data_IF_636219957841
#
_entry.id   IF_636219957841
#
_cell.length_a   1.000
_cell.length_b   1.000
_cell.length_c   1.000
_cell.angle_alpha   90.00
_cell.angle_beta   90.00
_cell.angle_gamma   90.00
#
_symmetry.space_group_name_H-M   'P 1'
#
loop_
_entity.id
_entity.type
_entity.pdbx_description
1 polymer ?
#
# COMPACT_ATOMS: atom_id res chain seq x y z
N UNK A 1 -6.21 -41.39 13.97
CA UNK A 1 -5.54 -39.93 13.74
C UNK A 1 -4.64 -40.03 15.11
N UNK A 2 -3.34 -39.70 14.72
CA UNK A 2 -2.81 -39.26 16.21
C UNK A 2 -2.70 -38.11 17.07
N UNK A 3 -1.98 -37.25 18.13
CA UNK A 3 -2.19 -36.12 18.54
C UNK A 3 -1.47 -35.46 17.49
N UNK A 4 0.18 -36.26 17.59
CA UNK A 4 0.88 -35.57 16.72
C UNK A 4 0.38 -35.05 14.92
N UNK A 5 -0.63 -36.25 14.40
CA UNK A 5 -1.26 -35.99 13.03
C UNK A 5 -2.22 -34.30 13.38
N UNK A 6 -2.96 -34.60 14.11
CA UNK A 6 -3.68 -33.83 14.78
C UNK A 6 -2.60 -32.26 14.88
N UNK A 7 -1.67 -32.14 15.28
CA UNK A 7 -1.29 -31.10 16.28
C UNK A 7 -0.65 -30.49 14.88
N UNK A 8 0.12 -31.45 13.83
CA UNK A 8 0.81 -30.80 12.58
C UNK A 8 0.02 -30.54 11.46
N UNK A 9 -1.05 -30.71 11.65
CA UNK A 9 -2.04 -30.27 10.44
C UNK A 9 -2.76 -28.62 10.60
N UNK A 10 -3.17 -28.59 12.52
CA UNK A 10 -3.31 -27.44 12.97
C UNK A 10 -2.00 -26.46 12.38
N UNK A 11 -1.13 -26.99 12.53
CA UNK A 11 0.19 -26.05 12.90
C UNK A 11 0.54 -26.16 10.89
N UNK A 12 0.23 -26.49 9.97
CA UNK A 12 0.14 -26.22 8.64
C UNK A 12 -1.15 -25.64 8.58
N UNK A 13 -1.95 -25.22 8.84
CA UNK A 13 -3.02 -24.38 8.58
C UNK A 13 -2.62 -22.84 9.11
N UNK A 14 -2.18 -22.87 10.31
CA UNK A 14 -1.11 -21.70 10.89
C UNK A 14 -0.51 -21.30 10.08
N UNK A 15 0.83 -22.21 9.34
CA UNK A 15 1.83 -21.87 8.48
C UNK A 15 0.96 -21.03 7.01
N UNK A 16 0.12 -21.86 6.45
CA UNK A 16 -0.55 -20.88 5.33
C UNK A 16 -1.27 -19.99 5.64
N UNK A 17 -1.73 -19.40 7.03
CA UNK A 17 -2.11 -17.80 7.36
C UNK A 17 -0.81 -16.86 7.50
N UNK A 18 -0.15 -17.27 8.63
CA UNK A 18 1.26 -16.61 8.01
C UNK A 18 1.60 -16.11 6.67
N UNK A 19 2.13 -17.46 5.96
CA UNK A 19 2.57 -16.69 4.77
C UNK A 19 1.95 -15.91 3.86
N UNK A 20 0.03 -16.06 4.36
CA UNK A 20 -0.55 -15.14 3.59
C UNK A 20 -0.71 -13.85 4.28
N UNK A 21 -0.43 -13.55 5.23
CA UNK A 21 -0.38 -12.15 5.64
C UNK A 21 1.17 -11.75 5.71
N UNK A 22 2.49 -12.47 5.69
CA UNK A 22 3.58 -11.78 4.76
C UNK A 22 3.15 -11.50 3.20
N UNK A 23 2.91 -12.33 2.66
CA UNK A 23 2.78 -11.88 1.02
C UNK A 23 1.61 -10.98 1.12
N UNK A 24 0.90 -10.11 1.86
CA UNK A 24 -0.18 -9.52 1.58
C UNK A 24 0.69 -8.33 1.91
N UNK A 25 1.77 -8.51 3.24
CA UNK A 25 2.66 -7.14 3.39
C UNK A 25 3.54 -6.52 2.57
N UNK A 26 4.10 -7.87 1.92
CA UNK A 26 5.32 -7.37 1.04
C UNK A 26 4.57 -6.93 -0.59
N UNK A 27 3.28 -7.75 -0.54
CA UNK A 27 2.84 -6.70 -1.90
C UNK A 27 2.09 -5.13 -1.20
N UNK A 28 2.15 -4.95 -0.18
CA UNK A 28 2.19 -3.55 0.22
C UNK A 28 3.22 -2.71 0.42
N UNK A 29 4.87 -3.36 0.65
CA UNK A 29 5.96 -2.53 0.59
C UNK A 29 6.39 -1.76 -0.54
N UNK A 30 5.46 -2.46 -1.64
CA UNK A 30 6.02 -1.39 -3.37
C UNK A 30 5.61 0.25 -2.54
N UNK A 31 5.37 0.51 -1.85
CA UNK A 31 5.65 2.52 -1.54
C UNK A 31 6.57 3.12 -1.79
N UNK A 32 7.26 3.11 -3.26
CA UNK A 32 8.52 3.70 -3.70
C UNK A 32 9.45 3.76 -2.91
N UNK A 33 10.39 3.03 -2.78
CA UNK A 33 11.82 3.10 -2.56
C UNK A 33 12.43 3.31 -1.25
N UNK A 34 12.49 2.33 -0.65
CA UNK A 34 13.27 2.46 0.72
C UNK A 34 13.01 3.27 1.60
N UNK A 35 12.32 3.50 2.39
CA UNK A 35 12.56 4.08 3.66
C UNK A 35 13.48 2.66 4.15
N UNK A 36 14.76 2.97 4.99
CA UNK A 36 15.71 1.76 5.48
C UNK A 36 14.91 0.88 6.56
N UNK A 37 13.85 1.40 7.43
CA UNK A 37 12.82 0.73 7.99
C UNK A 37 12.03 -0.80 7.10
N UNK A 38 11.87 -0.66 5.65
CA UNK A 38 11.69 -1.94 5.02
C UNK A 38 12.60 -3.02 4.46
N UNK A 39 13.94 -2.85 4.84
CA UNK A 39 14.91 -3.61 4.89
C UNK A 39 14.76 -4.54 5.72
N UNK A 40 14.52 -5.00 6.45
CA UNK A 40 14.04 -5.98 7.31
C UNK A 40 13.10 -6.98 7.02
N UNK A 41 12.13 -6.65 5.88
CA UNK A 41 11.67 -7.82 5.30
C UNK A 41 12.19 -9.18 5.12
N UNK A 42 13.80 -8.89 4.84
CA UNK A 42 14.39 -10.36 4.57
C UNK A 42 14.68 -11.08 6.15
N UNK A 43 14.82 -10.35 6.91
CA UNK A 43 14.35 -11.07 8.35
C UNK A 43 12.96 -12.41 8.72
N UNK A 44 12.43 -11.61 8.26
CA UNK A 44 10.92 -12.07 8.74
C UNK A 44 10.78 -13.42 7.67
N UNK A 45 11.20 -13.26 6.55
CA UNK A 45 11.36 -14.54 6.14
C UNK A 45 12.47 -15.65 6.49
N UNK A 46 13.59 -15.13 7.01
CA UNK A 46 14.49 -15.96 7.77
C UNK A 46 13.31 -16.79 9.00
N UNK A 47 12.93 -15.99 9.84
CA UNK A 47 12.14 -16.72 11.09
C UNK A 47 10.82 -17.39 10.51
N UNK A 48 10.10 -17.16 9.06
CA UNK A 48 9.32 -18.19 8.80
C UNK A 48 9.66 -19.31 8.39
N UNK A 49 10.98 -18.87 7.46
CA UNK A 49 11.91 -20.64 7.27
C UNK A 49 12.09 -21.48 8.74
N UNK A 50 12.50 -20.72 9.50
CA UNK A 50 12.37 -21.80 10.72
C UNK A 50 11.95 -22.30 11.46
N UNK A 51 10.57 -21.49 11.26
CA UNK A 51 9.27 -22.00 11.59
C UNK A 51 8.88 -23.79 10.28
N UNK A 52 8.89 -22.93 9.14
CA UNK A 52 8.80 -24.24 8.08
C UNK A 52 9.35 -25.36 8.47
N UNK A 53 10.67 -24.99 8.69
CA UNK A 53 11.56 -26.39 8.55
C UNK A 53 11.37 -27.06 10.32
N UNK A 54 11.20 -26.45 11.34
CA UNK A 54 10.89 -27.28 12.09
C UNK A 54 9.42 -28.00 12.14
N UNK A 55 8.55 -26.91 11.30
CA UNK A 55 7.02 -28.44 11.43
C UNK A 55 7.46 -29.40 10.42
N UNK A 56 8.46 -29.61 9.51
CA UNK A 56 8.50 -30.44 8.85
C UNK A 56 9.49 -31.56 9.67
N UNK A 57 10.48 -31.01 10.20
CA UNK A 57 10.85 -31.77 11.37
C UNK A 57 9.93 -32.63 12.54
N UNK A 58 9.14 -32.10 13.02
CA UNK A 58 8.29 -32.37 13.81
C UNK A 58 7.42 -33.74 13.07
N UNK A 59 7.21 -33.25 11.52
CA UNK A 59 5.81 -34.42 10.67
C UNK A 59 6.67 -35.59 10.20
N UNK A 60 8.14 -35.88 10.42
CA UNK A 60 8.80 -36.82 10.27
C UNK A 60 9.51 -37.36 11.51
N UNK A 61 9.49 -36.64 12.46
CA UNK A 61 9.77 -37.18 13.83
C UNK A 61 8.97 -38.29 14.51
N UNK A 62 9.15 -40.03 14.72
CA UNK A 62 8.30 -40.63 15.89
C UNK A 62 7.74 -40.69 16.89
N UNK A 63 6.67 -40.60 17.89
CA UNK A 63 6.27 -40.52 18.84
C UNK A 63 7.66 -39.32 19.91
N UNK A 64 8.58 -40.78 19.83
CA UNK A 64 9.61 -40.71 21.18
C UNK A 64 10.20 -39.10 21.41
N UNK A 65 10.16 -38.16 20.52
CA UNK A 65 10.76 -37.24 21.14
C UNK A 65 9.40 -35.81 20.43
N UNK A 66 8.56 -36.19 20.77
CA UNK A 66 6.95 -35.11 20.07
C UNK A 66 6.89 -33.96 21.11
N UNK A 67 6.66 -34.52 22.48
CA UNK A 67 6.53 -33.21 22.89
C UNK A 67 7.75 -32.35 23.17
N UNK A 68 8.62 -32.33 23.00
CA UNK A 68 10.30 -31.18 22.96
C UNK A 68 9.75 -30.72 21.67
N UNK A 69 9.41 -31.34 20.66
CA UNK A 69 9.72 -30.60 19.21
C UNK A 69 8.03 -29.77 18.81
N UNK A 70 7.42 -30.78 19.85
CA UNK A 70 5.78 -29.64 20.11
C UNK A 70 6.28 -28.27 20.22
N UNK A 71 7.33 -28.34 21.91
CA UNK A 71 7.67 -26.55 22.26
C UNK A 71 8.37 -25.89 21.72
N UNK A 72 9.78 -26.68 20.80
CA UNK A 72 10.02 -26.01 19.82
C UNK A 72 9.37 -25.38 18.33
N UNK A 73 8.48 -26.02 17.93
CA UNK A 73 7.59 -25.57 16.95
C UNK A 73 6.48 -24.08 17.71
N UNK A 74 5.88 -24.32 18.74
CA UNK A 74 5.21 -23.14 19.51
C UNK A 74 5.83 -22.09 19.38
N UNK A 75 7.43 -22.61 20.04
CA UNK A 75 8.21 -21.05 20.42
C UNK A 75 8.30 -20.56 18.53
N UNK A 76 8.27 -21.44 17.94
CA UNK A 76 8.89 -20.84 16.72
C UNK A 76 8.18 -20.51 15.81
N UNK A 77 6.57 -20.39 15.94
CA UNK A 77 5.74 -19.79 15.48
C UNK A 77 4.85 -18.78 16.39
N UNK A 78 5.12 -18.34 17.73
CA UNK A 78 5.20 -17.47 18.36
C UNK A 78 6.14 -16.29 18.15
N UNK A 79 7.63 -16.62 18.11
CA UNK A 79 8.47 -16.05 17.19
C UNK A 79 7.95 -15.33 15.80
N UNK A 80 7.33 -16.31 15.15
CA UNK A 80 6.94 -15.41 13.76
C UNK A 80 6.03 -14.94 13.89
N UNK A 81 4.97 -15.16 14.88
CA UNK A 81 3.88 -14.62 14.68
C UNK A 81 4.08 -12.74 15.18
N UNK A 82 4.67 -13.04 16.20
CA UNK A 82 5.52 -11.51 16.43
C UNK A 82 6.20 -11.00 15.72
N UNK A 83 6.69 -11.26 14.52
CA UNK A 83 7.43 -10.64 14.26
C UNK A 83 6.34 -10.29 12.76
N UNK A 84 5.54 -10.87 12.58
CA UNK A 84 4.54 -10.72 11.44
C UNK A 84 3.64 -9.64 11.91
N UNK A 85 3.41 -9.21 13.55
CA UNK A 85 2.49 -8.05 14.00
C UNK A 85 3.25 -7.17 14.30
N UNK A 86 4.99 -7.03 14.36
CA UNK A 86 5.77 -5.71 13.88
C UNK A 86 5.57 -5.14 12.67
N UNK A 87 5.95 -6.19 11.83
CA UNK A 87 6.08 -5.53 10.33
C UNK A 87 4.67 -4.92 9.85
N UNK A 88 3.91 -5.52 10.12
CA UNK A 88 2.14 -4.99 9.65
C UNK A 88 1.68 -3.69 10.78
N UNK A 89 2.77 -3.85 11.73
CA UNK A 89 2.27 -2.50 12.33
C UNK A 89 3.25 -1.10 12.04
N UNK A 90 4.45 -1.81 11.23
CA UNK A 90 5.72 -1.08 10.59
C UNK A 90 4.78 -0.14 9.12
N UNK A 91 4.42 -1.14 8.64
CA UNK A 91 3.58 -0.92 7.25
C UNK A 91 2.17 -0.18 7.59
N UNK A 92 1.55 -0.34 8.71
CA UNK A 92 0.56 0.83 8.72
C UNK A 92 1.06 2.11 9.00
N UNK A 93 2.21 2.55 9.62
CA UNK A 93 3.10 3.65 9.97
C UNK A 93 3.02 4.07 8.94
N UNK A 94 3.94 3.57 7.40
CA UNK A 94 4.58 3.96 6.63
C UNK A 94 3.12 4.61 5.75
N UNK A 95 1.96 3.37 5.67
CA UNK A 95 1.15 3.94 5.10
C UNK A 95 0.12 5.56 5.35
N UNK A 96 0.33 5.18 6.61
CA UNK A 96 -0.21 6.52 7.39
C UNK A 96 0.47 7.77 7.03
N UNK A 97 1.72 7.61 6.92
CA UNK A 97 2.70 8.50 6.73
C UNK A 97 2.38 9.03 4.64
N UNK A 98 2.09 8.09 4.06
CA UNK A 98 2.29 8.25 2.53
C UNK A 98 0.72 9.19 2.23
N UNK A 99 -0.53 8.34 2.93
CA UNK A 99 -1.30 8.97 3.19
C UNK A 99 -1.37 10.74 3.78
N UNK A 100 -1.02 11.04 4.41
CA UNK A 100 -1.10 11.88 4.73
C UNK A 100 -0.11 13.09 4.02
N UNK A 101 1.05 12.39 3.38
CA UNK A 101 2.17 13.46 2.39
C UNK A 101 1.17 13.59 1.29
N UNK A 102 0.35 12.57 0.68
CA UNK A 102 -0.16 12.77 -0.28
C UNK A 102 -1.76 13.51 0.06
N UNK A 103 -2.12 14.05 0.89
CA UNK A 103 -3.53 14.46 1.37
C UNK A 103 -3.22 15.94 0.98
N UNK A 104 -2.19 16.02 1.85
CA UNK A 104 -1.49 17.53 1.89
C UNK A 104 -1.10 18.25 0.59
N UNK A 105 -0.31 17.03 -0.08
CA UNK A 105 -0.03 17.63 -1.49
C UNK A 105 -1.66 17.59 -2.79
N UNK A 106 -2.43 17.57 -2.17
CA UNK A 106 -3.80 17.58 -2.86
C UNK A 106 -4.89 18.40 -2.20
N UNK A 107 -4.32 19.13 -1.26
CA UNK A 107 -5.33 20.20 0.21
C UNK A 107 -4.31 21.22 -1.02
N UNK A 108 -3.36 21.28 -1.16
CA UNK A 108 -2.47 22.25 -1.18
C UNK A 108 -2.63 22.27 -3.13
N UNK A 109 -2.81 21.65 -3.78
CA UNK A 109 -3.16 21.91 -5.15
C UNK A 109 -4.63 22.22 -5.26
N UNK A 110 -5.41 21.94 -4.35
CA UNK A 110 -7.18 22.77 -4.38
C UNK A 110 -6.94 23.75 -4.03
N UNK A 111 -6.27 24.28 -3.25
CA UNK A 111 -6.22 26.36 -2.37
C UNK A 111 -5.59 27.06 -4.14
N UNK A 112 -4.53 26.40 -4.60
CA UNK A 112 -3.94 26.92 -5.67
C UNK A 112 -5.12 27.03 -6.95
N UNK A 113 -6.39 26.30 -6.74
CA UNK A 113 -6.93 25.99 -8.27
C UNK A 113 -8.23 27.08 -7.58
N UNK A 114 -8.38 26.83 -6.44
CA UNK A 114 -9.87 28.30 -5.85
C UNK A 114 -8.99 29.16 -6.12
N UNK A 115 -8.03 29.67 -6.18
CA UNK A 115 -7.12 30.86 -6.12
C UNK A 115 -7.34 31.19 -7.92
N UNK A 116 -7.00 30.46 -8.26
CA UNK A 116 -7.14 31.07 -9.73
C UNK A 116 -8.94 30.77 -10.41
N UNK A 117 -9.51 30.01 -9.68
CA UNK A 117 -11.02 30.01 -9.79
C UNK A 117 -11.70 32.04 -9.26
N UNK A 118 -11.06 32.37 -8.20
CA UNK A 118 -11.09 33.72 -8.32
C UNK A 118 -11.16 34.71 -8.90
N UNK A 119 -9.64 34.90 -8.91
CA UNK A 119 -9.10 35.52 -9.88
C UNK A 119 -9.61 35.53 -11.57
N UNK A 120 -10.08 34.55 -12.24
CA UNK A 120 -10.74 34.40 -13.20
C UNK A 120 -12.36 34.75 -13.21
N UNK A 121 -12.92 35.04 -11.93
CA UNK A 121 -13.93 35.40 -11.84
C UNK A 121 -14.07 36.73 -11.65
N UNK A 122 -12.68 37.59 -10.98
CA UNK A 122 -12.29 39.19 -10.69
C UNK A 122 -12.13 39.72 -12.27
N UNK A 123 -11.21 39.13 -13.02
CA UNK A 123 -10.69 39.60 -14.22
C UNK A 123 -11.97 38.99 -15.38
N UNK A 124 -11.84 40.47 -16.25
CA UNK A 124 -12.45 40.55 -17.55
C UNK A 124 -12.61 39.25 -18.30
N UNK A 125 -13.37 38.73 -19.00
CA UNK A 125 -12.93 37.85 -19.55
C UNK A 125 -11.98 37.38 -20.61
N UNK A 126 -11.27 39.09 -21.15
CA UNK A 126 -10.17 38.97 -22.16
C UNK A 126 -8.87 38.81 -21.74
N UNK A 127 -8.66 38.96 -19.64
CA UNK A 127 -7.79 39.06 -19.42
C UNK A 127 -7.27 37.65 -18.33
N UNK A 128 -8.37 37.05 -18.98
CA UNK A 128 -8.08 35.33 -18.01
C UNK A 128 -7.41 34.68 -18.90
N UNK A 129 -6.01 34.25 -18.61
CA UNK A 129 -5.54 33.46 -19.11
C UNK A 129 -5.38 31.50 -18.55
N UNK A 130 -6.92 31.66 -17.97
CA UNK A 130 -7.15 30.32 -18.07
C UNK A 130 -8.77 30.51 -18.20
N UNK A 131 -9.21 29.54 -19.20
CA UNK A 131 -10.46 28.86 -19.52
C UNK A 131 -11.23 28.40 -18.36
N UNK A 132 -12.82 28.56 -18.29
CA UNK A 132 -13.87 28.04 -17.20
C UNK A 132 -13.85 26.91 -17.34
N UNK A 133 -13.81 26.04 -18.85
CA UNK A 133 -13.42 24.43 -18.86
C UNK A 133 -12.22 24.04 -18.50
N UNK A 134 -10.91 24.44 -18.69
CA UNK A 134 -9.66 24.04 -18.02
C UNK A 134 -10.13 23.82 -16.44
N UNK A 135 -10.09 25.13 -15.61
CA UNK A 135 -10.56 25.22 -14.03
C UNK A 135 -11.31 24.29 -13.59
N UNK A 136 -12.65 23.69 -14.34
CA UNK A 136 -13.50 22.33 -14.16
C UNK A 136 -13.00 21.30 -14.40
N UNK A 137 -11.83 21.57 -15.37
CA UNK A 137 -11.28 19.80 -15.51
C UNK A 137 -10.40 19.57 -14.70
N UNK A 138 -9.86 20.51 -13.95
CA UNK A 138 -8.75 20.20 -12.81
C UNK A 138 -9.56 19.99 -11.51
N UNK A 139 -10.67 20.62 -11.47
CA UNK A 139 -11.55 20.29 -10.54
C UNK A 139 -12.04 19.05 -10.24
N UNK A 140 -12.27 18.32 -11.33
CA UNK A 140 -12.58 16.98 -11.61
C UNK A 140 -11.56 16.34 -11.31
N UNK A 141 -10.95 16.43 -12.56
CA UNK A 141 -9.51 15.40 -11.57
C UNK A 141 -8.48 15.65 -10.27
N UNK A 142 -8.60 16.96 -9.84
CA UNK A 142 -8.88 16.74 -8.22
C UNK A 142 -9.36 15.64 -7.96
N UNK A 143 -10.93 15.86 -7.64
CA UNK A 143 -11.57 15.00 -7.13
C UNK A 143 -11.38 13.42 -7.14
N UNK A 144 -11.54 13.46 -8.69
CA UNK A 144 -10.93 11.84 -8.74
C UNK A 144 -9.99 11.20 -8.26
N UNK A 145 -8.51 11.74 -8.31
CA UNK A 145 -7.49 11.63 -7.75
C UNK A 145 -7.59 11.57 -6.33
N UNK A 146 -8.41 12.35 -5.56
CA UNK A 146 -8.80 12.37 -4.08
C UNK A 146 -9.52 10.86 -3.82
N UNK A 147 -10.31 10.43 -4.90
CA UNK A 147 -11.34 9.50 -4.65
C UNK A 147 -10.86 8.08 -5.01
N UNK A 148 -9.36 8.42 -5.94
CA UNK A 148 -8.48 7.33 -5.71
C UNK A 148 -7.54 6.93 -4.91
N UNK A 149 -6.87 8.19 -3.77
CA UNK A 149 -6.48 8.20 -2.64
C UNK A 149 -7.09 7.02 -2.11
N UNK A 150 -8.19 7.37 -1.45
CA UNK A 150 -9.17 7.06 -0.77
C UNK A 150 -9.73 5.42 -0.78
N UNK A 151 -9.93 5.02 -2.19
CA UNK A 151 -9.80 3.64 -2.99
C UNK A 151 -8.48 2.97 -2.42
N UNK A 152 -7.26 3.54 -2.61
CA UNK A 152 -6.07 2.64 -2.61
C UNK A 152 -5.94 2.47 -0.84
N UNK A 153 -6.39 3.59 0.06
CA UNK A 153 -6.08 3.56 1.55
C UNK A 153 -7.19 2.29 1.56
N UNK A 154 -8.16 2.08 1.43
CA UNK A 154 -8.99 1.08 1.88
C UNK A 154 -8.88 0.18 1.27
N UNK A 155 -7.78 0.07 0.54
CA UNK A 155 -7.54 -1.77 -0.07
C UNK A 155 -6.24 -2.43 0.50
N UNK A 156 -6.52 -3.58 0.54
CA UNK A 156 -5.96 -4.99 1.21
C UNK A 156 -5.00 -5.56 -0.10
N UNK A 157 -4.16 -6.63 0.08
CA UNK A 157 -3.73 -7.76 -0.77
C UNK A 157 -3.50 -7.25 -1.95
N UNK A 158 -3.67 -8.05 -3.07
CA UNK A 158 -3.32 -7.87 -4.48
C UNK A 158 -4.10 -6.91 -4.93
N UNK A 159 -5.41 -6.29 -5.00
CA UNK A 159 -5.69 -4.89 -4.90
C UNK A 159 -4.94 -3.65 -4.97
N UNK A 160 -4.05 -3.56 -3.72
CA UNK A 160 -2.95 -2.45 -3.85
C UNK A 160 -2.55 -1.97 -4.92
N UNK A 161 -1.55 -3.02 -5.76
CA UNK A 161 -0.53 -2.84 -6.35
C UNK A 161 -1.29 -1.70 -7.22
N UNK A 162 -2.69 -2.55 -7.87
CA UNK A 162 -3.38 -2.14 -9.02
C UNK A 162 -3.87 -0.56 -8.54
N UNK A 163 -4.86 -0.58 -7.23
CA UNK A 163 -5.02 0.34 -6.84
C UNK A 163 -3.94 1.73 -6.73
N UNK A 164 -2.51 1.13 -6.48
CA UNK A 164 -1.65 2.03 -6.19
C UNK A 164 -1.03 2.87 -7.42
N UNK A 165 -1.36 1.77 -8.82
CA UNK A 165 -1.03 2.22 -9.92
C UNK A 165 -1.83 3.51 -10.54
N UNK A 166 -3.12 2.74 -10.29
CA UNK A 166 -3.75 3.95 -10.96
C UNK A 166 -4.25 5.00 -10.14
N UNK A 167 -4.04 5.34 -9.31
CA UNK A 167 -3.32 6.36 -8.16
C UNK A 167 -2.79 7.22 -8.76
N UNK A 168 -0.61 6.89 -8.53
CA UNK A 168 0.03 7.53 -9.20
C UNK A 168 0.14 7.40 -10.62
N UNK A 169 -0.92 7.02 -11.47
CA UNK A 169 -0.97 8.03 -12.67
C UNK A 169 -2.04 8.79 -12.67
N UNK A 170 -3.05 9.13 -11.95
CA UNK A 170 -3.85 9.75 -11.54
C UNK A 170 -3.21 11.12 -11.52
N UNK A 171 -2.12 10.97 -10.34
CA UNK A 171 -2.01 12.08 -9.41
C UNK A 171 -0.60 12.86 -11.10
N UNK A 172 -0.06 11.83 -11.31
CA UNK A 172 0.31 12.14 -12.34
C UNK A 172 0.13 13.29 -13.68
N UNK A 173 -0.90 12.66 -14.15
CA UNK A 173 -1.81 13.58 -14.83
C UNK A 173 -2.69 14.65 -14.46
N UNK A 174 -2.93 14.69 -13.06
CA UNK A 174 -3.25 15.60 -12.65
C UNK A 174 -2.27 16.79 -12.36
N UNK A 175 -0.80 16.17 -11.94
CA UNK A 175 0.52 17.34 -12.10
C UNK A 175 0.56 18.32 -13.02
N UNK A 176 0.68 17.18 -13.96
CA UNK A 176 1.31 17.48 -15.79
C UNK A 176 0.39 18.46 -15.87
N UNK A 177 -0.86 18.42 -16.07
CA UNK A 177 -2.10 19.32 -16.64
C UNK A 177 -2.31 20.96 -15.66
N UNK A 178 -2.30 20.47 -14.16
CA UNK A 178 -1.83 22.00 -13.39
C UNK A 178 -0.60 22.43 -14.03
N UNK A 179 0.56 21.94 -14.09
CA UNK A 179 2.15 22.49 -14.70
C UNK A 179 2.10 23.07 -16.07
N UNK A 180 1.32 22.27 -16.68
CA UNK A 180 0.97 22.97 -18.57
C UNK A 180 -0.08 24.19 -18.19
N UNK A 181 -0.80 24.12 -17.20
CA UNK A 181 -1.82 25.69 -16.77
C UNK A 181 -0.81 26.51 -16.86
N UNK A 182 -0.05 26.57 -15.80
CA UNK A 182 1.24 27.33 -15.47
C UNK A 182 2.05 27.62 -16.30
N UNK A 183 2.21 26.69 -17.28
CA UNK A 183 3.16 27.46 -18.64
C UNK A 183 2.42 28.25 -19.58
N UNK A 184 1.29 27.98 -19.73
CA UNK A 184 0.21 28.97 -20.92
C UNK A 184 0.33 28.24 -21.87
N UNK A 185 0.53 26.91 -21.98
CA UNK A 185 -0.04 25.68 -22.69
C UNK A 185 -1.43 25.24 -23.35
N UNK A 186 -1.70 25.29 -24.26
CA UNK A 186 -2.75 24.87 -24.77
C UNK A 186 -3.00 23.40 -24.35
N UNK A 187 -4.45 22.97 -23.27
CA UNK A 187 -4.34 21.63 -22.72
C UNK A 187 -5.46 21.07 -23.70
N UNK A 188 -5.11 20.52 -24.75
CA UNK A 188 -5.81 19.64 -25.06
C UNK A 188 -6.50 18.40 -24.53
N UNK A 189 -7.41 17.86 -24.29
CA UNK A 189 -8.46 16.37 -23.76
C UNK A 189 -7.40 15.35 -24.72
N UNK A 190 -6.41 14.38 -23.63
CA UNK A 190 -6.30 12.99 -24.53
C UNK A 190 -7.30 12.41 -24.39
N UNK A 191 -8.00 12.59 -25.98
CA UNK A 191 -8.55 11.56 -26.57
C UNK A 191 -7.96 10.35 -26.31
N UNK A 192 -7.88 9.42 -25.74
CA UNK A 192 -7.73 7.88 -25.51
C UNK A 192 -9.31 7.04 -26.59
N UNK A 193 -9.04 6.73 -27.79
CA UNK A 193 -9.27 5.78 -28.33
C UNK A 193 -9.04 4.79 -27.90
#
# INVERSE_FOLDING_TARGET
>A
MTEQEAYVKQMDAEKRRLDARIAETEAQADVRQASDELKDMSGIRRVFDTFRIKLDELSKRQTQNFDQGKAELRKSYDDTNQAVIEMESKMALVRAGYERKREAELRALGAQVDGWEASATQSRAEDSRLTRQELQFIRRSLHDTESALRRLMSSHGENWSKLKKDYEDSWRELRERSDKIRGGADVQPSSRA
#
